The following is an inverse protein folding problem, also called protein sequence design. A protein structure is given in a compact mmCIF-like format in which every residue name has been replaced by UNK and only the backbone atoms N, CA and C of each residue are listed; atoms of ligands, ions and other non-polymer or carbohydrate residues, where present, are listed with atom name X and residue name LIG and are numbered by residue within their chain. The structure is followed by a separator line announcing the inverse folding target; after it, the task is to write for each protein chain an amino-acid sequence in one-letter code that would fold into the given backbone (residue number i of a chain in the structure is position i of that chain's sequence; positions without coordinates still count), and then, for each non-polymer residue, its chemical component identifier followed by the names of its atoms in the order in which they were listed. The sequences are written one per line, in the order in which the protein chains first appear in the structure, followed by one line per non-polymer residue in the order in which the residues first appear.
data_IF_402508141054
#
_entry.id   IF_402508141054
#
_cell.length_a   1.000
_cell.length_b   1.000
_cell.length_c   1.000
_cell.angle_alpha   90.00
_cell.angle_beta   90.00
_cell.angle_gamma   90.00
#
_symmetry.space_group_name_H-M   'P 1'
#
loop_
_entity.id
_entity.type
_entity.pdbx_description
1 polymer ?
#
# COMPACT_ATOMS: atom_id res chain seq x y z
N UNK A 1 -73.04 -5.98 35.00
CA UNK A 1 -73.20 -7.34 35.17
C UNK A 1 -72.45 -8.20 33.86
N UNK A 2 -71.98 -9.40 34.15
CA UNK A 2 -71.34 -9.51 32.54
C UNK A 2 -70.52 -9.09 31.39
N UNK A 3 -69.56 -9.98 30.72
CA UNK A 3 -68.28 -9.91 30.26
C UNK A 3 -68.78 -10.01 28.49
N UNK A 4 -67.83 -9.37 27.41
CA UNK A 4 -67.45 -10.52 27.02
C UNK A 4 -65.37 -9.76 27.11
N UNK A 5 -64.67 -10.33 27.17
CA UNK A 5 -63.74 -11.85 26.23
C UNK A 5 -62.69 -10.90 25.22
N UNK A 6 -61.32 -10.93 25.64
CA UNK A 6 -60.57 -10.84 24.71
C UNK A 6 -59.35 -12.06 25.70
N UNK A 7 -59.46 -13.16 25.71
CA UNK A 7 -58.25 -13.99 25.81
C UNK A 7 -56.54 -13.46 25.27
N UNK A 8 -56.09 -13.81 26.15
CA UNK A 8 -54.25 -13.66 25.20
C UNK A 8 -54.07 -14.89 25.10
N UNK A 9 -54.28 -15.06 23.23
CA UNK A 9 -53.38 -16.22 22.23
C UNK A 9 -51.68 -16.15 22.77
N UNK A 10 -51.69 -16.58 23.61
CA UNK A 10 -49.89 -17.70 23.55
C UNK A 10 -49.43 -18.28 22.75
N UNK A 11 -48.53 -17.40 21.84
CA UNK A 11 -48.43 -17.95 20.41
C UNK A 11 -47.26 -18.68 20.32
N UNK A 12 -47.48 -19.77 19.55
CA UNK A 12 -46.64 -21.25 19.45
C UNK A 12 -45.30 -20.81 19.41
N UNK A 13 -44.45 -21.87 19.54
CA UNK A 13 -43.25 -21.92 19.13
C UNK A 13 -42.49 -21.86 18.10
N UNK A 14 -40.84 -21.36 17.61
CA UNK A 14 -41.02 -20.98 16.50
C UNK A 14 -38.58 -21.26 16.87
N UNK A 15 -38.09 -22.32 16.62
CA UNK A 15 -36.94 -22.29 16.70
C UNK A 15 -36.34 -20.66 15.62
N UNK A 16 -36.13 -19.86 16.03
CA UNK A 16 -35.03 -18.71 14.90
C UNK A 16 -33.78 -19.21 14.90
N UNK A 17 -33.51 -20.37 14.00
CA UNK A 17 -31.78 -20.64 14.07
C UNK A 17 -31.50 -19.12 13.56
N UNK A 18 -30.06 -19.09 14.42
CA UNK A 18 -29.45 -17.84 14.43
C UNK A 18 -28.61 -18.25 13.08
N UNK A 19 -28.27 -17.46 11.95
CA UNK A 19 -28.06 -17.94 10.94
C UNK A 19 -26.26 -18.05 10.79
N UNK A 20 -25.58 -18.57 10.19
CA UNK A 20 -24.27 -18.80 10.47
C UNK A 20 -23.69 -17.35 10.42
N UNK A 21 -22.48 -17.19 11.15
CA UNK A 21 -21.62 -15.94 10.47
C UNK A 21 -20.61 -16.45 9.42
N UNK A 22 -20.59 -15.77 8.99
CA UNK A 22 -19.29 -16.03 7.25
C UNK A 22 -18.02 -16.29 7.65
N UNK A 23 -17.93 -17.61 8.54
CA UNK A 23 -16.64 -17.83 8.53
C UNK A 23 -16.00 -17.48 6.66
N UNK A 24 -14.61 -16.99 7.18
CA UNK A 24 -14.01 -16.84 6.18
C UNK A 24 -13.16 -18.38 5.64
N UNK A 25 -13.60 -18.86 5.01
CA UNK A 25 -12.76 -20.06 4.16
C UNK A 25 -11.34 -19.63 3.74
N UNK A 26 -10.63 -20.53 4.42
CA UNK A 26 -9.65 -20.30 4.15
C UNK A 26 -8.58 -20.86 3.41
N UNK A 27 -8.51 -21.13 2.42
CA UNK A 27 -8.00 -21.63 1.11
C UNK A 27 -6.92 -22.78 1.61
N UNK A 28 -7.81 -24.00 1.63
CA UNK A 28 -7.00 -25.47 1.89
C UNK A 28 -6.11 -25.45 0.79
N UNK A 29 -4.23 -25.71 0.87
CA UNK A 29 -3.59 -25.80 0.51
C UNK A 29 -3.82 -27.40 0.00
N UNK A 30 -3.94 -27.43 -1.38
CA UNK A 30 -3.78 -29.13 -1.87
C UNK A 30 -2.36 -29.56 -2.00
N UNK A 31 -1.97 -30.43 -1.01
CA UNK A 31 -0.92 -31.20 -0.73
C UNK A 31 -1.04 -31.44 -1.97
N UNK A 32 0.44 -31.58 -3.15
CA UNK A 32 0.86 -32.34 -3.87
C UNK A 32 1.76 -33.70 -3.68
N UNK A 33 0.98 -34.82 -3.57
CA UNK A 33 1.78 -36.24 -3.56
C UNK A 33 2.72 -36.39 -4.27
N UNK A 34 4.48 -36.15 -3.84
CA UNK A 34 5.47 -36.69 -4.67
C UNK A 34 6.00 -37.55 -3.72
N UNK A 35 5.62 -38.71 -3.84
CA UNK A 35 6.66 -40.21 -3.29
C UNK A 35 8.29 -39.78 -3.41
N UNK A 36 9.03 -40.21 -2.41
CA UNK A 36 10.51 -39.64 -2.80
C UNK A 36 11.29 -40.07 -1.16
N UNK A 37 11.69 -41.31 -0.83
CA UNK A 37 12.51 -41.49 0.28
C UNK A 37 13.61 -40.76 0.58
N UNK A 38 14.02 -40.75 2.08
CA UNK A 38 15.23 -40.73 2.18
C UNK A 38 15.78 -39.50 3.14
N UNK A 39 16.23 -40.12 4.24
CA UNK A 39 16.67 -39.42 5.83
C UNK A 39 17.95 -38.86 5.84
N UNK A 40 17.78 -37.94 6.59
CA UNK A 40 19.36 -37.10 7.41
C UNK A 40 19.16 -36.07 8.53
N UNK A 41 19.59 -36.75 9.44
CA UNK A 41 19.59 -35.52 10.31
C UNK A 41 19.63 -34.33 10.46
N UNK A 42 19.47 -33.56 11.50
CA UNK A 42 19.37 -32.51 12.28
C UNK A 42 20.95 -32.02 12.28
N UNK A 43 21.17 -30.69 11.62
CA UNK A 43 22.01 -29.73 11.80
C UNK A 43 21.43 -28.46 11.88
N UNK A 44 21.55 -27.47 12.98
CA UNK A 44 20.79 -26.23 13.40
C UNK A 44 22.19 -24.98 13.01
N UNK A 45 21.66 -25.14 12.01
CA UNK A 45 22.73 -23.47 11.72
C UNK A 45 21.56 -22.63 10.89
N UNK A 46 21.64 -20.86 12.13
CA UNK A 46 20.81 -19.80 11.76
C UNK A 46 21.31 -19.10 10.65
N UNK A 47 20.24 -19.72 9.15
CA UNK A 47 20.53 -18.99 8.10
C UNK A 47 19.71 -17.21 8.24
N UNK A 48 20.21 -16.62 8.75
CA UNK A 48 19.25 -15.16 8.10
C UNK A 48 19.29 -15.16 6.88
N UNK A 49 18.09 -15.75 6.81
CA UNK A 49 17.75 -15.27 4.97
C UNK A 49 16.56 -14.33 5.13
N UNK A 50 18.02 -13.04 4.45
CA UNK A 50 17.12 -11.89 3.92
C UNK A 50 16.31 -12.42 2.92
N UNK A 51 15.07 -11.88 3.61
CA UNK A 51 13.68 -12.20 2.77
C UNK A 51 13.66 -10.96 1.73
N UNK A 52 14.45 -11.33 0.48
CA UNK A 52 14.07 -10.56 -1.07
C UNK A 52 12.95 -10.64 -1.02
N UNK A 53 12.06 -9.45 -0.74
CA UNK A 53 10.64 -9.52 -0.93
C UNK A 53 10.28 -9.21 -1.99
N UNK A 54 10.05 -10.64 -3.03
CA UNK A 54 9.91 -10.06 -4.54
C UNK A 54 8.20 -9.73 -4.51
N UNK A 55 7.64 -8.22 -3.84
CA UNK A 55 6.83 -7.70 -4.17
C UNK A 55 6.64 -6.13 -4.97
N UNK A 56 7.47 -6.17 -5.88
CA UNK A 56 7.09 -4.98 -6.95
C UNK A 56 6.35 -5.18 -7.99
N UNK A 57 4.64 -5.31 -7.58
CA UNK A 57 3.93 -4.89 -8.34
C UNK A 57 3.51 -3.51 -8.65
N UNK A 58 4.05 -2.50 -8.41
CA UNK A 58 4.10 -0.89 -8.26
C UNK A 58 3.09 -0.40 -9.77
N UNK A 59 3.77 -1.51 -10.75
CA UNK A 59 3.73 -0.92 -12.08
C UNK A 59 2.43 -2.22 -12.57
N UNK A 60 0.93 -0.92 -12.16
CA UNK A 60 -0.09 -1.19 -13.21
C UNK A 60 -0.36 -1.54 -14.81
N UNK A 61 -0.97 -2.25 -15.10
CA UNK A 61 -0.89 -2.03 -17.02
C UNK A 61 -0.79 -1.14 -17.60
N UNK A 62 -1.72 0.30 -16.98
CA UNK A 62 -1.38 1.80 -17.39
C UNK A 62 0.41 1.81 -17.96
N UNK A 63 1.55 0.87 -17.23
CA UNK A 63 2.65 1.67 -17.92
C UNK A 63 2.73 1.91 -19.27
N UNK A 64 2.23 0.79 -20.38
CA UNK A 64 1.65 0.99 -21.41
C UNK A 64 1.01 2.55 -21.87
N UNK A 65 0.42 2.94 -20.84
CA UNK A 65 -0.30 3.98 -21.24
C UNK A 65 0.13 4.90 -20.79
N UNK A 66 1.66 5.78 -21.39
CA UNK A 66 1.93 6.99 -21.39
C UNK A 66 1.07 7.98 -22.81
N UNK A 67 -0.39 8.48 -22.36
CA UNK A 67 -1.38 8.98 -22.85
C UNK A 67 -0.69 10.50 -23.64
N UNK A 68 -0.54 10.72 -24.72
CA UNK A 68 -0.91 12.74 -24.85
C UNK A 68 -0.07 13.61 -25.15
N UNK A 69 1.29 13.08 -25.45
CA UNK A 69 2.39 13.53 -26.06
C UNK A 69 3.63 12.77 -26.69
N UNK A 70 3.05 12.46 -27.62
CA UNK A 70 4.02 11.35 -28.31
C UNK A 70 4.98 12.68 -29.39
N UNK A 71 6.10 12.65 -28.79
CA UNK A 71 6.99 13.00 -29.25
C UNK A 71 6.86 11.98 -30.63
N UNK A 72 7.01 12.95 -32.20
CA UNK A 72 6.98 12.19 -33.48
C UNK A 72 8.59 11.76 -33.39
N UNK A 73 8.66 10.42 -32.43
CA UNK A 73 9.72 9.71 -32.25
C UNK A 73 10.00 8.88 -33.80
N UNK A 74 10.88 8.63 -34.85
CA UNK A 74 10.64 7.73 -35.66
C UNK A 74 10.96 6.88 -35.19
N UNK A 75 10.06 5.62 -35.47
CA UNK A 75 10.63 4.19 -35.78
C UNK A 75 12.15 3.66 -36.01
N UNK A 76 12.84 3.25 -34.90
CA UNK A 76 14.03 3.19 -35.46
C UNK A 76 14.58 1.23 -35.57
N UNK A 77 13.40 0.52 -34.31
CA UNK A 77 13.90 -0.84 -34.65
C UNK A 77 12.19 -1.27 -35.77
N UNK A 78 12.77 -2.43 -36.37
CA UNK A 78 11.65 -2.74 -37.00
C UNK A 78 11.02 -4.19 -36.46
N UNK A 79 10.09 -4.47 -36.55
CA UNK A 79 8.87 -5.78 -36.06
C UNK A 79 10.21 -7.04 -35.88
N UNK A 80 10.32 -7.12 -37.62
CA UNK A 80 11.16 -8.30 -37.65
C UNK A 80 12.44 -8.59 -36.95
N UNK A 81 13.01 -7.44 -36.31
CA UNK A 81 14.12 -7.33 -35.68
C UNK A 81 13.79 -7.57 -33.85
N UNK A 82 12.73 -6.87 -33.76
CA UNK A 82 11.83 -7.49 -31.85
C UNK A 82 11.53 -8.75 -32.55
N UNK A 83 10.56 -9.37 -33.23
CA UNK A 83 10.29 -10.86 -33.27
C UNK A 83 11.65 -11.85 -33.42
N UNK A 84 13.12 -11.18 -33.84
CA UNK A 84 13.66 -12.03 -34.01
C UNK A 84 14.55 -11.95 -32.89
N UNK A 85 14.69 -11.10 -32.00
CA UNK A 85 14.67 -10.98 -30.64
C UNK A 85 13.85 -12.14 -29.78
N UNK A 86 12.68 -11.70 -29.83
CA UNK A 86 11.83 -12.48 -29.20
C UNK A 86 12.25 -14.61 -29.09
N UNK A 87 12.78 -14.53 -30.87
CA UNK A 87 12.68 -16.30 -30.85
C UNK A 87 13.84 -16.64 -30.26
N UNK A 88 15.55 -15.82 -30.27
CA UNK A 88 16.37 -15.99 -29.87
C UNK A 88 16.55 -15.59 -28.11
N UNK A 89 15.58 -15.09 -27.74
CA UNK A 89 15.84 -15.26 -26.15
C UNK A 89 14.24 -16.35 -25.46
N UNK A 90 14.06 -16.88 -25.95
CA UNK A 90 13.22 -17.56 -26.00
C UNK A 90 13.33 -18.60 -24.46
N UNK A 91 14.24 -19.07 -24.18
CA UNK A 91 14.89 -19.81 -22.84
C UNK A 91 15.82 -19.05 -22.07
N UNK A 92 15.66 -18.00 -22.49
CA UNK A 92 16.99 -16.98 -21.58
C UNK A 92 16.50 -16.66 -20.31
N UNK A 93 17.07 -16.65 -19.34
CA UNK A 93 16.81 -15.83 -18.14
C UNK A 93 17.49 -14.91 -17.71
N UNK A 94 16.82 -13.75 -17.57
CA UNK A 94 17.22 -12.18 -17.44
C UNK A 94 18.16 -11.61 -18.28
N UNK A 95 17.49 -11.84 -19.76
CA UNK A 95 17.91 -10.67 -20.76
C UNK A 95 17.74 -9.40 -20.37
N UNK A 96 18.71 -8.66 -20.19
CA UNK A 96 19.70 -7.59 -20.42
C UNK A 96 19.12 -7.12 -21.45
N UNK A 97 18.08 -6.24 -22.09
CA UNK A 97 17.24 -5.16 -22.86
C UNK A 97 18.58 -4.18 -23.80
N UNK A 98 19.50 -3.76 -22.88
CA UNK A 98 20.34 -2.85 -22.90
C UNK A 98 21.57 -3.33 -23.86
N UNK A 99 21.41 -4.60 -24.41
CA UNK A 99 22.88 -5.18 -24.95
C UNK A 99 21.96 -5.47 -26.20
N UNK A 100 20.69 -5.61 -26.43
CA UNK A 100 20.25 -5.71 -27.49
C UNK A 100 19.61 -4.33 -28.63
N UNK A 101 19.16 -3.68 -27.28
CA UNK A 101 18.32 -2.42 -27.91
C UNK A 101 19.32 -1.31 -27.07
N UNK A 102 19.87 -0.48 -27.79
CA UNK A 102 20.58 0.25 -26.71
C UNK A 102 19.91 1.71 -26.20
N UNK A 103 19.01 1.85 -26.84
CA UNK A 103 17.91 2.68 -26.59
C UNK A 103 16.43 2.23 -26.17
N UNK A 104 16.16 2.19 -25.32
CA UNK A 104 15.48 1.81 -24.83
C UNK A 104 13.53 2.63 -24.79
N UNK A 105 14.07 3.99 -24.89
CA UNK A 105 12.76 4.76 -25.20
C UNK A 105 12.60 4.30 -26.51
N UNK A 106 13.12 4.30 -27.81
CA UNK A 106 13.04 3.92 -28.82
C UNK A 106 12.42 2.61 -28.97
N UNK A 107 12.91 1.44 -28.22
CA UNK A 107 12.37 -0.07 -28.27
C UNK A 107 11.04 0.00 -27.75
N UNK A 108 10.61 0.60 -26.60
CA UNK A 108 9.28 1.05 -26.23
C UNK A 108 8.25 1.67 -26.67
N UNK A 109 8.67 2.94 -27.51
CA UNK A 109 7.79 3.56 -28.57
C UNK A 109 7.25 2.52 -29.46
N UNK A 110 8.38 1.95 -30.21
CA UNK A 110 8.52 0.65 -31.54
C UNK A 110 7.77 -0.49 -31.03
N UNK A 111 7.60 -0.92 -30.41
CA UNK A 111 6.95 -2.40 -29.93
C UNK A 111 5.52 -1.60 -29.00
N UNK A 112 4.96 -0.24 -28.87
CA UNK A 112 3.69 0.62 -28.88
C UNK A 112 3.33 0.65 -30.09
N UNK A 113 4.16 1.49 -31.33
CA UNK A 113 3.28 1.23 -32.60
C UNK A 113 3.45 -0.25 -33.09
N UNK A 114 4.30 -1.72 -33.35
CA UNK A 114 3.69 -2.19 -33.74
C UNK A 114 2.76 -3.24 -33.37
N UNK A 115 2.38 -2.87 -31.57
CA UNK A 115 1.47 -3.30 -30.87
C UNK A 115 -0.06 -2.89 -31.88
N UNK A 116 -0.10 -1.68 -31.85
CA UNK A 116 -1.43 -1.07 -32.50
C UNK A 116 -1.41 -1.49 -33.40
N UNK A 117 -0.27 -1.77 -34.33
CA UNK A 117 -0.40 -1.81 -36.01
C UNK A 117 -1.11 -3.84 -35.79
N UNK A 118 -0.68 -4.81 -35.23
CA UNK A 118 -0.65 -5.75 -34.90
C UNK A 118 -0.15 -6.96 -35.29
N UNK A 119 1.20 -6.21 -35.38
CA UNK A 119 2.56 -6.94 -35.99
C UNK A 119 3.05 -8.30 -35.37
N UNK A 120 2.21 -8.38 -33.80
CA UNK A 120 2.79 -9.13 -33.11
C UNK A 120 1.53 -10.38 -32.60
N UNK A 121 2.04 -11.78 -32.43
CA UNK A 121 1.17 -13.08 -31.83
C UNK A 121 1.17 -12.23 -30.06
N UNK A 122 -0.45 -12.80 -29.83
CA UNK A 122 -0.32 -13.01 -28.02
C UNK A 122 0.54 -13.54 -27.62
N UNK A 123 1.20 -14.67 -27.57
CA UNK A 123 2.21 -14.85 -27.08
C UNK A 123 3.60 -13.93 -26.65
N UNK A 124 4.15 -13.14 -28.19
CA UNK A 124 5.03 -12.26 -28.36
C UNK A 124 4.66 -11.17 -27.27
N UNK A 125 3.04 -10.69 -27.40
CA UNK A 125 2.77 -9.95 -26.87
C UNK A 125 2.83 -9.45 -24.95
N UNK A 126 2.91 -11.06 -24.87
CA UNK A 126 2.67 -11.34 -23.34
C UNK A 126 4.14 -11.02 -23.09
N UNK A 127 4.91 -11.70 -23.73
CA UNK A 127 6.72 -11.45 -23.77
C UNK A 127 6.93 -10.46 -23.58
N UNK A 128 6.78 -9.34 -24.36
CA UNK A 128 7.57 -8.00 -25.05
C UNK A 128 6.82 -7.52 -23.35
N UNK A 129 5.51 -7.41 -22.72
CA UNK A 129 4.68 -6.93 -21.31
C UNK A 129 5.61 -7.10 -20.61
N UNK A 130 6.20 -8.27 -20.29
CA UNK A 130 7.29 -9.16 -19.12
C UNK A 130 8.58 -8.66 -19.18
N UNK A 131 8.78 -8.18 -20.38
CA UNK A 131 9.98 -7.73 -20.33
C UNK A 131 10.32 -6.42 -20.13
N UNK A 132 9.50 -5.52 -20.86
CA UNK A 132 9.30 -3.97 -20.92
C UNK A 132 8.48 -3.81 -19.01
N UNK A 133 8.06 -4.43 -17.92
CA UNK A 133 7.53 -4.60 -17.05
C UNK A 133 8.82 -4.70 -16.42
N UNK A 134 9.88 -5.38 -16.37
CA UNK A 134 10.59 -5.98 -15.60
C UNK A 134 12.05 -4.83 -16.09
N UNK A 135 12.16 -4.34 -16.89
CA UNK A 135 13.10 -3.25 -17.63
C UNK A 135 12.24 -1.83 -16.42
N UNK A 136 11.25 -1.60 -16.56
CA UNK A 136 10.77 -0.16 -15.96
C UNK A 136 11.11 -0.61 -14.27
N UNK A 137 10.60 -1.42 -14.16
CA UNK A 137 10.88 -2.42 -12.23
C UNK A 137 12.95 -1.69 -12.15
N UNK A 138 13.21 -1.91 -12.98
CA UNK A 138 15.04 -1.81 -12.48
C UNK A 138 15.23 -0.39 -12.24
N UNK A 139 14.34 0.32 -13.64
CA UNK A 139 14.68 1.47 -13.47
C UNK A 139 14.30 2.31 -12.51
N UNK A 140 12.73 1.89 -12.48
CA UNK A 140 12.26 2.11 -10.77
C UNK A 140 13.14 2.19 -9.65
N UNK A 141 13.31 1.29 -9.41
CA UNK A 141 14.51 0.92 -7.94
C UNK A 141 15.57 1.34 -8.17
N UNK A 142 16.19 1.73 -9.39
CA UNK A 142 17.51 2.40 -9.78
C UNK A 142 17.42 3.79 -9.12
N UNK A 143 16.70 4.65 -9.49
CA UNK A 143 15.83 5.84 -9.22
C UNK A 143 15.70 6.07 -7.54
N UNK A 144 14.61 5.08 -7.07
CA UNK A 144 14.83 5.10 -5.56
C UNK A 144 16.08 4.71 -4.71
N UNK A 145 16.60 4.25 -5.53
CA UNK A 145 18.67 4.04 -5.02
C UNK A 145 18.61 5.48 -4.89
N UNK A 146 19.57 5.80 -5.92
CA UNK A 146 20.18 7.00 -6.38
C UNK A 146 19.58 8.38 -5.77
N UNK A 147 17.74 8.33 -5.43
CA UNK A 147 17.43 9.28 -4.87
C UNK A 147 18.09 8.93 -2.96
N UNK A 148 17.81 7.84 -2.52
CA UNK A 148 18.21 7.56 -1.46
C UNK A 148 19.92 7.78 -1.22
N UNK A 149 20.49 7.25 -2.04
CA UNK A 149 21.88 7.97 -1.80
C UNK A 149 22.22 9.49 -2.11
N UNK A 150 21.62 10.20 -2.77
CA UNK A 150 21.86 11.52 -2.94
C UNK A 150 21.38 11.84 -1.68
N UNK A 151 20.09 11.57 -0.79
CA UNK A 151 19.62 12.09 0.17
C UNK A 151 20.84 12.16 1.12
N UNK A 152 21.40 10.88 1.72
CA UNK A 152 22.24 10.73 2.45
C UNK A 152 23.61 11.23 2.04
N UNK A 153 23.99 11.80 1.18
CA UNK A 153 24.99 12.81 0.36
C UNK A 153 25.23 13.93 0.61
N UNK A 154 23.81 14.00 0.63
CA UNK A 154 23.32 15.97 0.89
C UNK A 154 23.30 15.91 2.37
N UNK A 155 22.69 15.21 3.17
CA UNK A 155 22.87 15.53 4.51
C UNK A 155 24.26 14.99 5.27
N UNK A 156 25.20 14.76 4.80
CA UNK A 156 26.72 14.69 5.13
C UNK A 156 27.07 15.84 4.91
N UNK A 157 27.07 16.16 3.83
CA UNK A 157 27.95 17.49 3.18
C UNK A 157 27.27 18.86 3.62
N UNK A 158 26.09 18.88 4.09
CA UNK A 158 25.46 19.79 4.72
C UNK A 158 25.78 19.85 6.49
N UNK A 159 26.39 18.50 7.27
CA UNK A 159 26.74 18.54 8.25
C UNK A 159 28.04 19.42 8.16
N UNK A 160 28.57 18.87 7.45
CA UNK A 160 30.58 19.49 6.82
C UNK A 160 29.88 20.76 6.73
N UNK A 161 29.41 21.69 6.27
CA UNK A 161 29.13 22.72 5.86
C UNK A 161 29.56 24.15 6.49
N UNK A 162 29.83 23.63 8.03
CA UNK A 162 30.31 24.38 8.71
C UNK A 162 31.90 24.99 8.51
N UNK A 163 32.55 24.63 7.21
CA UNK A 163 33.61 24.52 7.25
C UNK A 163 34.05 25.69 5.86
N UNK A 164 32.69 26.53 5.27
CA UNK A 164 32.74 27.49 4.47
C UNK A 164 33.47 27.64 3.26
N UNK A 165 33.66 26.30 2.22
CA UNK A 165 35.04 25.82 1.70
C UNK A 165 33.58 25.99 0.16
N UNK A 166 34.21 26.58 -0.78
CA UNK A 166 33.59 27.12 -1.96
C UNK A 166 33.69 25.98 -2.80
N UNK A 167 34.32 24.59 -2.55
CA UNK A 167 33.73 23.65 -2.83
C UNK A 167 32.61 22.53 -2.81
N UNK A 168 32.29 23.10 -1.25
CA UNK A 168 31.22 22.21 -0.68
C UNK A 168 29.84 22.57 -1.17
N UNK A 169 29.84 23.93 -1.36
CA UNK A 169 28.95 24.74 -2.12
C UNK A 169 28.34 24.77 -3.06
N UNK A 170 29.59 24.13 -3.99
CA UNK A 170 28.96 23.70 -5.46
C UNK A 170 28.45 22.64 -5.89
N UNK A 171 29.25 21.47 -4.80
CA UNK A 171 28.82 19.70 -4.68
C UNK A 171 27.58 19.52 -4.33
N UNK A 172 27.17 20.42 -3.26
CA UNK A 172 25.64 20.39 -2.17
C UNK A 172 24.80 20.56 -3.92
N UNK A 173 25.13 22.10 -4.15
CA UNK A 173 23.90 22.36 -5.33
C UNK A 173 24.24 21.16 -6.43
N UNK A 174 25.10 20.96 -7.03
CA UNK A 174 25.08 20.06 -7.70
C UNK A 174 23.95 18.35 -7.73
N UNK A 175 24.19 18.52 -6.34
CA UNK A 175 23.47 17.06 -6.17
C UNK A 175 22.05 17.26 -5.70
N UNK A 176 21.65 18.54 -5.27
CA UNK A 176 20.26 18.88 -4.88
C UNK A 176 19.66 19.03 -6.02
N UNK A 177 20.28 19.53 -7.55
CA UNK A 177 19.95 19.78 -8.93
C UNK A 177 19.46 18.19 -9.48
N UNK A 178 20.29 17.18 -9.12
CA UNK A 178 20.35 15.89 -9.60
C UNK A 178 19.28 14.97 -8.98
N UNK A 179 18.77 15.25 -7.76
CA UNK A 179 18.04 14.92 -6.42
C UNK A 179 16.13 15.72 -7.33
N UNK A 180 16.44 16.68 -7.45
CA UNK A 180 15.54 17.48 -8.22
C UNK A 180 14.96 16.89 -9.57
N UNK A 181 15.76 16.78 -10.20
CA UNK A 181 15.71 15.97 -11.62
C UNK A 181 15.10 14.50 -11.43
N UNK A 182 15.30 13.96 -10.46
CA UNK A 182 15.06 12.74 -10.16
C UNK A 182 13.33 12.92 -9.79
N UNK A 183 13.26 13.52 -8.91
CA UNK A 183 11.93 13.99 -8.20
C UNK A 183 10.90 14.09 -9.11
N UNK A 184 11.25 15.11 -10.60
CA UNK A 184 10.46 15.45 -10.99
C UNK A 184 9.97 14.47 -12.00
N UNK A 185 10.86 13.12 -12.39
CA UNK A 185 10.40 12.13 -13.02
C UNK A 185 9.36 10.93 -12.24
N UNK A 186 9.86 11.29 -10.69
CA UNK A 186 8.99 10.50 -10.28
C UNK A 186 7.34 10.96 -9.91
N UNK A 187 7.49 12.74 -10.24
CA UNK A 187 6.21 13.32 -9.93
C UNK A 187 5.45 13.10 -11.73
N UNK A 188 6.13 13.11 -12.31
CA UNK A 188 5.64 13.12 -13.55
C UNK A 188 4.40 11.78 -13.71
N UNK A 189 5.41 10.90 -13.37
CA UNK A 189 4.78 9.52 -13.17
C UNK A 189 3.97 9.45 -12.26
N UNK A 190 3.56 9.97 -11.25
CA UNK A 190 2.49 10.45 -10.12
C UNK A 190 1.26 10.92 -10.80
N UNK A 191 1.37 12.20 -12.08
CA UNK A 191 0.63 12.82 -12.32
C UNK A 191 0.37 11.64 -13.36
N UNK A 192 0.94 11.30 -14.13
CA UNK A 192 0.06 10.51 -15.08
C UNK A 192 -0.98 9.27 -14.68
N UNK A 193 0.03 8.10 -13.26
CA UNK A 193 -1.70 7.54 -12.65
C UNK A 193 -2.73 8.52 -12.33
N UNK A 194 -2.27 9.48 -11.73
CA UNK A 194 -3.49 10.58 -11.07
C UNK A 194 -4.26 11.15 -11.74
N UNK A 195 -4.07 11.18 -13.62
CA UNK A 195 -4.66 11.40 -14.73
C UNK A 195 -5.39 10.30 -15.15
N UNK A 196 -5.42 8.65 -14.57
CA UNK A 196 -6.03 7.64 -15.18
C UNK A 196 -7.13 8.09 -14.34
N UNK A 197 -8.35 8.80 -14.80
CA UNK A 197 -9.59 8.42 -13.73
C UNK A 197 -10.71 8.05 -14.65
N UNK A 198 -10.53 7.03 -14.84
CA UNK A 198 -12.15 6.32 -15.01
C UNK A 198 -12.44 6.11 -13.64
N UNK A 199 -13.43 6.68 -12.73
CA UNK A 199 -14.10 6.61 -11.35
C UNK A 199 -14.60 5.08 -11.84
N UNK A 200 -14.99 4.56 -13.11
CA UNK A 200 -15.39 3.35 -12.53
C UNK A 200 -14.57 1.71 -12.79
N UNK A 201 -13.35 2.31 -13.25
CA UNK A 201 -12.36 1.66 -12.75
C UNK A 201 -11.32 1.33 -11.42
N UNK A 202 -11.73 2.90 -10.85
CA UNK A 202 -10.90 2.53 -9.67
C UNK A 202 -12.06 2.05 -8.27
N UNK A 203 -13.16 1.91 -8.40
CA UNK A 203 -14.18 1.20 -8.04
C UNK A 203 -14.71 -0.36 -8.07
N UNK A 204 -14.16 -0.54 -9.39
CA UNK A 204 -13.86 -2.12 -9.51
C UNK A 204 -13.14 -2.71 -9.47
N UNK A 205 -13.82 -3.85 -7.81
CA UNK A 205 -13.08 -5.16 -7.55
C UNK A 205 -11.85 -5.82 -8.52
N UNK A 206 -11.20 -5.22 -8.43
CA UNK A 206 -9.75 -5.79 -9.29
C UNK A 206 -8.79 -6.21 -8.75
N UNK A 207 -8.49 -7.66 -9.19
CA UNK A 207 -7.70 -8.67 -8.82
C UNK A 207 -6.08 -7.43 -8.40
N UNK A 208 -5.96 -6.68 -8.65
CA UNK A 208 -5.05 -5.34 -8.55
C UNK A 208 -5.09 -4.83 -6.67
N UNK A 209 -6.35 -4.51 -6.49
CA UNK A 209 -7.15 -4.20 -5.47
C UNK A 209 -7.03 -4.76 -4.25
N UNK A 210 -7.28 -5.54 -4.55
CA UNK A 210 -7.24 -7.34 -3.91
C UNK A 210 -5.69 -7.93 -2.95
N UNK A 211 -5.09 -7.73 -4.47
CA UNK A 211 -3.64 -8.15 -3.96
C UNK A 211 -3.11 -7.33 -3.25
N UNK A 212 -3.06 -5.52 -3.26
CA UNK A 212 -2.67 -5.00 -2.52
C UNK A 212 -3.56 -4.44 -1.29
N UNK A 213 -4.62 -4.89 -0.66
CA UNK A 213 -5.40 -4.88 0.43
C UNK A 213 -4.79 -5.81 0.85
N UNK A 214 -4.24 -7.20 0.51
CA UNK A 214 -3.98 -8.08 1.20
C UNK A 214 -2.44 -7.77 1.44
N UNK A 215 -1.42 -7.21 0.58
CA UNK A 215 -0.31 -7.00 1.15
C UNK A 215 -0.23 -5.87 1.97
N UNK A 216 -1.01 -5.16 1.93
CA UNK A 216 -1.61 -3.70 3.10
C UNK A 216 -1.48 -4.14 4.45
N UNK A 217 -2.27 -5.41 4.37
CA UNK A 217 -2.96 -5.71 5.84
C UNK A 217 -1.57 -7.16 6.29
N UNK A 218 -1.40 -7.69 5.31
CA UNK A 218 -0.18 -8.24 5.67
C UNK A 218 0.97 -7.43 6.70
N UNK A 219 1.19 -6.18 5.59
CA UNK A 219 2.40 -4.99 6.68
C UNK A 219 1.82 -4.86 7.19
N UNK A 220 0.46 -4.60 8.03
CA UNK A 220 -0.34 -3.85 9.20
C UNK A 220 -0.43 -4.93 10.65
N UNK A 221 -0.32 -6.40 9.63
CA UNK A 221 -0.40 -7.82 10.97
C UNK A 221 0.87 -7.33 11.85
N UNK A 222 0.93 -7.69 13.31
CA UNK A 222 1.27 -7.88 14.37
C UNK A 222 1.60 -9.13 14.32
N UNK A 223 2.67 -9.41 14.00
CA UNK A 223 3.44 -10.66 14.10
C UNK A 223 3.57 -11.49 15.20
N UNK A 224 4.52 -10.80 16.01
CA UNK A 224 4.43 -11.10 17.38
C UNK A 224 4.33 -9.89 18.12
N UNK A 225 4.01 -10.38 20.01
CA UNK A 225 3.93 -9.11 21.25
C UNK A 225 5.01 -9.75 22.33
N UNK A 226 5.77 -8.77 22.59
CA UNK A 226 6.30 -9.32 24.03
C UNK A 226 5.59 -9.05 25.59
N UNK A 227 5.23 -9.77 26.31
CA UNK A 227 4.77 -9.72 27.04
C UNK A 227 5.55 -8.81 28.93
N UNK A 228 5.22 -8.32 29.79
CA UNK A 228 5.91 -7.82 30.60
C UNK A 228 7.12 -8.53 31.23
N UNK A 229 7.02 -10.07 30.86
CA UNK A 229 7.70 -10.81 31.97
C UNK A 229 8.90 -11.23 30.42
N UNK A 230 8.71 -11.15 29.76
CA UNK A 230 9.74 -10.71 28.24
C UNK A 230 8.97 -12.13 27.19
N UNK A 231 8.40 -12.85 28.12
CA UNK A 231 8.01 -13.97 26.21
C UNK A 231 7.66 -13.37 25.44
N UNK A 232 7.96 -14.01 24.31
CA UNK A 232 7.42 -13.54 22.92
C UNK A 232 5.84 -14.37 22.40
N UNK A 233 4.71 -13.85 22.56
CA UNK A 233 3.82 -14.39 22.15
C UNK A 233 3.43 -14.05 20.32
N UNK A 234 3.05 -15.26 19.68
CA UNK A 234 3.02 -15.62 17.76
C UNK A 234 1.71 -15.62 18.02
N UNK A 235 0.53 -16.13 18.52
CA UNK A 235 -0.45 -17.07 18.38
C UNK A 235 -1.56 -15.56 18.64
N UNK A 236 -2.41 -15.31 17.41
CA UNK A 236 -3.19 -14.39 17.24
C UNK A 236 -4.20 -13.91 18.13
N UNK A 237 -4.61 -15.11 18.77
CA UNK A 237 -5.53 -14.89 19.72
C UNK A 237 -4.84 -14.00 21.44
N UNK A 238 -3.88 -14.88 21.83
CA UNK A 238 -2.60 -14.55 22.64
C UNK A 238 -2.10 -12.87 22.27
N UNK A 239 -1.54 -12.34 21.56
CA UNK A 239 -1.55 -10.84 20.61
C UNK A 239 -2.50 -10.01 20.70
N UNK A 240 -4.04 -10.38 20.69
CA UNK A 240 -5.01 -9.84 20.89
C UNK A 240 -5.24 -9.68 22.28
N UNK A 241 -5.41 -10.54 23.31
CA UNK A 241 -5.50 -10.68 24.34
C UNK A 241 -4.43 -9.63 25.36
N UNK A 242 -2.89 -9.88 25.41
CA UNK A 242 -1.98 -8.70 25.51
C UNK A 242 -2.30 -7.69 25.28
N UNK A 243 -3.06 -7.53 23.91
CA UNK A 243 -2.72 -5.79 23.53
C UNK A 243 -4.26 -4.99 23.94
N UNK A 244 -5.10 -6.03 24.47
CA UNK A 244 -6.11 -5.46 24.98
C UNK A 244 -6.06 -5.08 27.00
N UNK A 245 -5.11 -5.87 27.01
CA UNK A 245 -4.60 -5.91 28.56
C UNK A 245 -4.00 -4.75 28.21
N UNK A 246 -2.61 -4.56 28.03
CA UNK A 246 -2.04 -3.71 27.76
C UNK A 246 -2.93 -2.03 27.35
N UNK A 247 -3.45 -1.87 26.34
CA UNK A 247 -4.16 -0.64 26.29
C UNK A 247 -5.16 -0.41 27.36
N UNK A 248 -5.92 -1.29 27.91
CA UNK A 248 -6.51 -1.11 29.12
C UNK A 248 -5.98 -0.59 30.35
N UNK A 249 -4.89 -0.80 30.45
CA UNK A 249 -4.13 -1.02 31.60
C UNK A 249 -3.31 0.81 31.22
N UNK A 250 -2.63 1.22 30.15
CA UNK A 250 -1.80 2.29 29.88
C UNK A 250 -2.94 3.17 29.80
N UNK A 251 -4.32 3.67 29.57
CA UNK A 251 -5.98 4.48 29.13
C UNK A 251 -6.44 3.72 30.68
N UNK A 252 -5.93 3.44 31.63
CA UNK A 252 -6.94 3.48 32.87
C UNK A 252 -6.73 4.48 33.81
N UNK A 253 -7.75 4.98 33.99
CA UNK A 253 -7.62 6.36 34.30
C UNK A 253 -6.78 6.58 36.00
N UNK A 254 -6.25 6.87 36.32
CA UNK A 254 -5.43 7.15 37.69
C UNK A 254 -6.56 8.06 38.45
N UNK A 255 -7.71 8.00 38.04
CA UNK A 255 -8.99 9.10 38.66
C UNK A 255 -9.39 8.38 39.39
N UNK A 256 -9.25 7.78 40.65
CA UNK A 256 -10.54 7.49 41.63
C UNK A 256 -11.37 8.30 41.89
N UNK A 257 -13.06 8.29 41.42
CA UNK A 257 -13.59 9.50 41.87
C UNK A 257 -13.94 9.87 42.83
N UNK A 258 -12.96 10.83 43.94
CA UNK A 258 -13.39 11.36 45.12
C UNK A 258 -14.24 12.85 44.35
N UNK A 259 -15.42 12.35 44.86
CA UNK A 259 -16.63 13.61 44.62
C UNK A 259 -16.38 14.40 45.15
N UNK A 260 -15.74 14.67 46.41
CA UNK A 260 -14.87 15.60 47.39
C UNK A 260 -13.89 17.06 46.72
N UNK A 261 -13.93 16.76 45.19
CA UNK A 261 -12.28 17.50 44.35
C UNK A 261 -13.19 17.92 43.58
N UNK A 262 -14.64 17.50 43.03
CA UNK A 262 -15.05 18.28 42.04
C UNK A 262 -16.03 19.16 42.68
N UNK A 263 -16.60 19.18 43.68
CA UNK A 263 -17.59 20.13 44.40
C UNK A 263 -16.90 20.76 44.63
N UNK A 264 -15.54 21.19 45.12
CA UNK A 264 -15.08 22.39 45.46
C UNK A 264 -13.64 22.60 44.32
N UNK A 265 -13.58 22.31 43.44
CA UNK A 265 -12.98 22.82 42.02
C UNK A 265 -13.62 23.59 41.62
N UNK A 266 -15.31 23.14 41.26
CA UNK A 266 -16.15 24.09 40.50
C UNK A 266 -16.80 25.18 41.34
N UNK A 267 -16.97 25.60 42.69
CA UNK A 267 -16.76 26.30 43.16
C UNK A 267 -16.44 27.89 42.88
N UNK A 268 -17.59 29.01 42.26
CA UNK A 268 -16.43 30.29 41.78
C UNK A 268 -16.10 30.40 40.28
N UNK A 269 -16.37 29.13 39.47
CA UNK A 269 -16.01 29.50 38.21
C UNK A 269 -16.85 30.43 37.44
N UNK A 270 -16.27 31.33 36.39
CA UNK A 270 -17.43 31.65 35.59
C UNK A 270 -18.72 30.88 34.73
N UNK A 271 -20.19 31.32 35.58
CA UNK A 271 -20.68 30.48 35.30
C UNK A 271 -21.08 31.32 33.67
N UNK A 272 -21.70 30.36 32.89
CA UNK A 272 -22.53 31.27 31.62
C UNK A 272 -24.14 31.71 32.16
N UNK A 273 -24.35 33.33 31.88
CA UNK A 273 -25.79 33.31 32.12
C UNK A 273 -26.83 32.49 32.06
N UNK A 274 -27.65 32.28 32.91
CA UNK A 274 -28.94 31.16 32.30
C UNK A 274 -29.83 31.29 31.15
N UNK A 275 -29.32 32.66 30.39
CA UNK A 275 -29.68 32.89 29.13
C UNK A 275 -29.00 32.56 28.29
N UNK A 276 -27.91 32.61 28.55
CA UNK A 276 -27.11 31.88 27.23
C UNK A 276 -26.49 30.72 27.47
N UNK A 277 -27.11 30.26 28.47
CA UNK A 277 -26.76 28.59 28.96
C UNK A 277 -27.92 27.95 27.78
N UNK A 278 -29.17 28.67 28.10
CA UNK A 278 -30.66 27.92 27.37
C UNK A 278 -29.95 28.09 25.81
N UNK A 279 -29.49 29.43 25.25
CA UNK A 279 -29.42 29.80 24.01
C UNK A 279 -28.36 28.55 22.91
N UNK A 280 -27.42 28.17 24.28
CA UNK A 280 -26.16 27.35 23.76
C UNK A 280 -27.26 25.72 23.35
N UNK A 281 -28.04 25.59 24.34
CA UNK A 281 -28.57 24.57 24.67
C UNK A 281 -29.85 24.19 23.70
N UNK A 282 -30.40 25.17 23.01
CA UNK A 282 -31.49 25.05 21.86
C UNK A 282 -30.99 24.01 20.17
N UNK A 283 -31.52 23.17 20.21
CA UNK A 283 -31.30 23.31 18.47
C UNK A 283 -30.87 24.35 17.31
N UNK A 284 -30.06 23.68 16.89
CA UNK A 284 -28.95 24.61 15.89
C UNK A 284 -30.25 24.57 14.89
N UNK A 285 -30.29 26.17 14.70
CA UNK A 285 -31.18 26.79 13.12
C UNK A 285 -30.60 26.58 11.88
N UNK A 286 -31.70 26.27 10.81
CA UNK A 286 -31.64 26.22 9.49
C UNK A 286 -30.85 27.48 9.13
N UNK A 287 -31.08 28.97 9.85
CA UNK A 287 -30.55 29.86 9.82
C UNK A 287 -28.96 30.14 9.75
N UNK A 288 -28.71 29.45 11.22
CA UNK A 288 -27.37 29.40 11.79
C UNK A 288 -26.35 28.23 10.61
N UNK A 289 -26.95 27.89 10.39
CA UNK A 289 -26.25 26.29 8.95
C UNK A 289 -26.11 27.21 7.91
N UNK A 290 -26.63 28.32 7.82
CA UNK A 290 -26.67 28.66 6.17
C UNK A 290 -25.48 29.69 6.54
N UNK A 291 -25.53 30.89 7.97
CA UNK A 291 -24.48 31.77 7.96
C UNK A 291 -22.92 30.52 7.83
N UNK A 292 -22.96 30.03 8.69
CA UNK A 292 -21.26 29.08 8.60
C UNK A 292 -21.19 28.29 7.63
N UNK A 293 -21.51 28.39 6.32
CA UNK A 293 -20.98 27.90 5.55
C UNK A 293 -21.00 28.98 3.99
#
# INVERSE_FOLDING_TARGET
METPDTTPVQGDGGDVDMVDEPVFKVPNKRKKQGKGRGNKQAKKETKVEEGESDSDDRISDSVLTFDSQEEQINVVYSAEDIKEFLRNTKWQKNVALEEFFPDRKHFIHDVKFFRREGAFLHVEIFRLKKLIMRYILNITRDIVRSLKALEIEIVELQRLEATGDRGHIEALKSKKAKMNDLLDITAQGALVRSRFKSAAEMDAPSKFFFSLEQKNGQKRFIHAVRTESGDLLSEPTEIHKQTVSFYSKLYSSEWSGAQVVEDSFLVGLPKLSERAARELDRELSLEELHEAL
#
